data_IF_569539836606
#
_entry.id   IF_569539836606
#
_cell.length_a   1.000
_cell.length_b   1.000
_cell.length_c   1.000
_cell.angle_alpha   90.00
_cell.angle_beta   90.00
_cell.angle_gamma   90.00
#
_symmetry.space_group_name_H-M   'P 1'
#
loop_
_entity.id
_entity.type
_entity.pdbx_description
1 polymer ?
#
# COMPACT_ATOMS: atom_id res chain seq x y z
N UNK A 1 8.96 -15.19 33.76
CA UNK A 1 9.22 -16.16 32.42
C UNK A 1 8.16 -15.51 31.73
N UNK A 2 9.11 -15.13 31.19
CA UNK A 2 8.36 -14.35 29.73
C UNK A 2 8.13 -15.28 28.46
N UNK A 3 7.13 -15.89 28.07
CA UNK A 3 6.76 -16.47 27.60
C UNK A 3 7.26 -15.63 25.76
N UNK A 4 8.30 -16.48 25.18
CA UNK A 4 8.61 -16.07 23.75
C UNK A 4 7.19 -15.56 23.04
N UNK A 5 6.41 -14.97 22.25
CA UNK A 5 5.62 -14.24 21.59
C UNK A 5 5.62 -15.71 20.50
N UNK A 6 4.72 -16.14 20.21
CA UNK A 6 4.58 -16.84 19.01
C UNK A 6 4.81 -16.47 17.70
N UNK A 7 5.58 -16.92 16.47
CA UNK A 7 5.87 -16.03 15.39
C UNK A 7 4.55 -16.46 14.60
N UNK A 8 3.35 -15.22 14.85
CA UNK A 8 1.84 -15.82 14.02
C UNK A 8 2.84 -16.05 12.53
N UNK A 9 2.85 -17.24 11.98
CA UNK A 9 3.45 -17.46 10.32
C UNK A 9 2.33 -16.41 9.39
N UNK A 10 1.36 -16.05 9.58
CA UNK A 10 0.74 -15.37 8.85
C UNK A 10 1.10 -13.60 8.92
N UNK A 11 1.84 -13.64 9.76
CA UNK A 11 2.61 -12.02 10.17
C UNK A 11 3.51 -11.85 8.45
N UNK A 12 4.34 -13.40 8.31
CA UNK A 12 5.54 -13.54 7.32
C UNK A 12 4.81 -13.28 6.31
N UNK A 13 4.29 -14.08 5.85
CA UNK A 13 3.56 -14.20 4.53
C UNK A 13 2.69 -12.55 3.90
N UNK A 14 2.45 -12.04 5.32
CA UNK A 14 1.81 -10.57 4.65
C UNK A 14 3.14 -9.30 4.33
N UNK A 15 4.44 -9.77 4.92
CA UNK A 15 5.64 -8.85 4.92
C UNK A 15 6.00 -9.18 3.17
N UNK A 16 5.49 -9.93 2.73
CA UNK A 16 5.97 -10.36 1.15
C UNK A 16 5.23 -8.77 0.16
N UNK A 17 6.30 -8.10 -0.63
CA UNK A 17 5.29 -7.16 -1.17
C UNK A 17 4.16 -7.94 -2.48
N UNK A 18 2.86 -7.49 -2.28
CA UNK A 18 2.28 -7.97 -3.29
C UNK A 18 1.89 -6.70 -4.23
N UNK A 19 1.65 -7.20 -5.62
CA UNK A 19 0.93 -6.22 -6.30
C UNK A 19 -0.55 -6.36 -6.56
N UNK A 20 -0.68 -4.88 -6.84
CA UNK A 20 -2.10 -4.53 -7.12
C UNK A 20 -2.68 -3.47 -8.44
N UNK A 21 -3.38 -3.95 -9.18
CA UNK A 21 -3.50 -3.29 -10.63
C UNK A 21 -1.93 -2.10 -11.19
N UNK A 22 -0.84 -3.60 -11.35
CA UNK A 22 0.37 -3.44 -11.47
C UNK A 22 1.54 -2.21 -10.60
N UNK A 23 0.58 -1.45 -9.27
CA UNK A 23 0.87 -1.06 -8.47
C UNK A 23 1.71 -2.59 -7.52
N UNK A 24 2.81 -1.57 -6.69
CA UNK A 24 3.63 -2.49 -5.81
C UNK A 24 3.62 -1.83 -4.45
N UNK A 25 2.63 -2.87 -3.62
CA UNK A 25 2.09 -2.55 -2.13
C UNK A 25 3.28 -3.46 -1.41
N UNK A 26 4.26 -2.91 -0.64
CA UNK A 26 4.96 -3.18 0.80
C UNK A 26 5.03 -2.77 1.51
N UNK A 27 5.92 -3.30 2.51
CA UNK A 27 5.87 -2.98 4.13
C UNK A 27 7.40 -2.06 4.20
N UNK A 28 7.42 -1.41 5.05
CA UNK A 28 8.75 -0.95 5.83
C UNK A 28 8.97 -0.94 6.91
N UNK A 29 10.25 -1.09 7.99
CA UNK A 29 10.18 -0.25 8.92
C UNK A 29 10.84 1.12 8.87
N UNK A 30 10.17 1.97 9.76
CA UNK A 30 10.50 3.25 9.80
C UNK A 30 10.71 3.52 11.65
N UNK A 31 11.36 4.25 12.29
CA UNK A 31 11.43 4.14 13.41
C UNK A 31 10.43 3.62 14.59
N UNK A 32 10.90 2.12 14.22
CA UNK A 32 10.59 0.77 15.01
C UNK A 32 9.46 0.86 15.11
N UNK A 33 8.45 1.36 13.97
CA UNK A 33 7.00 0.46 13.20
C UNK A 33 7.07 0.47 11.98
N UNK A 34 5.81 -0.34 11.74
CA UNK A 34 5.78 -1.11 10.30
C UNK A 34 5.20 -0.01 9.56
N UNK A 35 5.53 0.16 8.43
CA UNK A 35 4.51 1.17 7.18
C UNK A 35 4.24 0.49 6.69
N UNK A 36 3.25 0.69 5.94
CA UNK A 36 2.71 0.22 4.37
C UNK A 36 3.44 1.62 3.32
N UNK A 37 3.98 1.18 2.20
CA UNK A 37 4.08 1.89 0.99
C UNK A 37 3.54 1.41 0.18
N UNK A 38 3.08 2.10 -1.27
CA UNK A 38 2.62 1.36 -2.29
C UNK A 38 3.13 2.87 -3.48
N UNK A 39 3.52 2.31 -4.68
CA UNK A 39 4.49 2.36 -6.10
C UNK A 39 4.24 2.06 -7.27
N UNK A 40 3.36 3.75 -7.92
CA UNK A 40 3.33 3.00 -9.38
C UNK A 40 4.73 2.60 -9.88
N UNK A 41 4.25 1.76 -11.25
CA UNK A 41 5.30 1.29 -11.67
C UNK A 41 6.40 1.80 -12.51
N UNK A 42 6.02 3.19 -13.42
CA UNK A 42 6.86 3.99 -13.38
C UNK A 42 7.37 4.91 -12.78
N UNK A 43 7.35 4.77 -11.43
CA UNK A 43 8.49 5.46 -10.39
C UNK A 43 9.33 5.01 -10.05
N UNK A 44 9.86 5.84 -9.00
CA UNK A 44 11.47 5.43 -8.88
C UNK A 44 11.42 5.03 -7.25
N UNK A 45 10.35 5.68 -6.64
CA UNK A 45 10.19 6.64 -5.36
C UNK A 45 8.72 6.44 -5.12
N UNK A 46 8.70 5.53 -3.92
CA UNK A 46 7.08 5.26 -3.38
C UNK A 46 6.43 6.97 -3.34
N UNK A 47 5.15 6.69 -3.43
CA UNK A 47 4.13 7.98 -3.43
C UNK A 47 3.56 8.40 -2.41
N UNK A 48 3.54 7.42 -1.34
CA UNK A 48 2.62 7.05 -0.19
C UNK A 48 3.26 6.01 0.65
N UNK A 49 3.36 6.35 2.25
CA UNK A 49 3.88 5.62 3.00
C UNK A 49 2.69 6.40 4.24
N UNK A 50 2.50 5.12 5.03
CA UNK A 50 2.11 5.68 6.20
C UNK A 50 1.91 4.59 7.57
N UNK A 51 1.64 4.65 8.84
CA UNK A 51 2.34 3.60 9.63
C UNK A 51 1.16 2.31 9.42
N UNK A 52 1.35 1.25 9.78
CA UNK A 52 0.26 0.17 10.22
C UNK A 52 -0.48 0.41 11.54
N UNK A 53 -1.81 0.66 11.90
CA UNK A 53 -2.92 0.68 12.47
C UNK A 53 -3.06 -0.28 13.40
N UNK A 54 -3.31 0.12 14.39
CA UNK A 54 -3.99 -0.73 15.83
C UNK A 54 -5.06 -1.84 14.53
N UNK A 55 -5.90 -1.48 13.28
CA UNK A 55 -6.45 -2.04 13.16
C UNK A 55 -5.56 -3.48 12.18
N UNK A 56 -4.61 -3.36 11.94
CA UNK A 56 -3.75 -4.25 11.65
C UNK A 56 -3.17 -3.89 10.14
N UNK A 57 -2.59 -5.27 9.44
CA UNK A 57 -1.74 -4.80 8.09
C UNK A 57 -2.95 -5.08 7.01
N UNK A 58 -3.91 -6.33 7.30
CA UNK A 58 -5.13 -6.12 6.19
C UNK A 58 -5.83 -5.30 6.08
N UNK A 59 -5.98 -4.74 6.95
CA UNK A 59 -7.16 -3.26 7.13
C UNK A 59 -6.64 -2.38 6.46
N UNK A 60 -5.42 -2.28 6.69
CA UNK A 60 -4.34 -0.99 5.86
C UNK A 60 -3.88 -1.70 5.00
N UNK A 61 -4.00 -2.61 4.24
CA UNK A 61 -3.82 -3.20 2.72
C UNK A 61 -5.14 -2.83 2.21
N UNK A 62 -6.13 -3.33 2.67
CA UNK A 62 -7.53 -2.31 1.65
C UNK A 62 -7.73 -1.20 1.67
N UNK A 63 -7.21 -0.32 2.45
CA UNK A 63 -6.92 1.67 2.33
C UNK A 63 -6.39 1.68 1.59
N UNK A 64 -5.08 0.87 1.23
CA UNK A 64 -4.26 1.69 -0.13
C UNK A 64 -4.94 1.10 -0.78
N UNK A 65 -5.44 -0.64 -1.22
CA UNK A 65 -5.94 -0.52 -2.60
C UNK A 65 -7.19 0.38 -2.89
N UNK A 66 -8.01 0.79 -1.74
CA UNK A 66 -8.73 1.91 -2.21
C UNK A 66 -8.19 3.16 -2.55
N UNK A 67 -7.10 3.35 -2.12
CA UNK A 67 -6.86 4.92 -2.44
C UNK A 67 -5.75 4.59 -3.82
N UNK A 68 -5.85 3.35 -4.17
CA UNK A 68 -4.99 2.97 -5.81
C UNK A 68 -6.25 3.17 -6.64
N UNK A 69 -7.27 2.64 -6.66
CA UNK A 69 -8.46 2.79 -7.01
C UNK A 69 -9.07 4.29 -7.87
N UNK A 70 -8.72 4.88 -6.35
CA UNK A 70 -9.20 6.30 -6.16
C UNK A 70 -8.14 7.06 -7.50
N UNK A 71 -6.51 6.75 -7.70
CA UNK A 71 -5.87 7.70 -8.16
C UNK A 71 -5.85 7.57 -9.64
N UNK A 72 -6.49 6.00 -10.05
CA UNK A 72 -6.38 5.51 -11.21
C UNK A 72 -8.08 6.56 -11.84
N UNK A 73 -8.82 6.21 -10.68
CA UNK A 73 -10.22 6.74 -11.62
C UNK A 73 -10.01 8.29 -11.67
N UNK A 74 -9.22 8.76 -11.22
CA UNK A 74 -9.07 10.56 -11.00
C UNK A 74 -8.20 10.85 -12.38
N UNK A 75 -7.25 10.05 -12.66
CA UNK A 75 -6.14 9.93 -13.55
C UNK A 75 -6.85 9.88 -14.73
N UNK A 76 -8.08 8.70 -15.30
CA UNK A 76 -9.15 8.93 -16.08
C UNK A 76 -10.15 9.59 -16.67
N UNK A 77 -10.05 10.49 -15.32
CA UNK A 77 -11.43 11.44 -15.49
C UNK A 77 -10.85 12.52 -16.17
N UNK A 78 -9.75 12.99 -15.59
CA UNK A 78 -8.62 14.04 -15.92
C UNK A 78 -8.13 13.51 -17.95
N UNK A 79 -7.68 12.64 -17.82
CA UNK A 79 -7.78 12.33 -19.32
C UNK A 79 -8.71 12.29 -20.19
N UNK A 80 -10.39 12.00 -19.10
CA UNK A 80 -11.24 12.13 -20.49
C UNK A 80 -11.77 13.36 -20.62
N UNK A 81 -11.15 14.61 -19.32
CA UNK A 81 -11.34 15.99 -19.76
C UNK A 81 -10.98 16.36 -20.61
N UNK A 82 -9.73 16.43 -20.48
CA UNK A 82 -8.17 16.73 -21.79
C UNK A 82 -8.73 16.48 -22.93
N UNK A 83 -9.32 15.60 -23.05
CA UNK A 83 -9.74 15.02 -24.90
C UNK A 83 -10.77 15.99 -25.45
N UNK A 84 -11.95 15.92 -24.37
CA UNK A 84 -13.36 16.82 -24.84
C UNK A 84 -12.99 18.13 -24.67
N UNK A 85 -12.10 18.64 -24.73
CA UNK A 85 -10.97 20.32 -24.83
C UNK A 85 -10.42 20.43 -25.81
N UNK A 86 -10.34 19.78 -26.26
CA UNK A 86 -8.86 19.36 -27.74
C UNK A 86 -10.04 19.30 -29.13
#
# INVERSE_FOLDING_TARGET
>A
MDKPAEDNPNISLLLTPIRYRNWLISTKIIDKRLWLQWKHPDENFARYCYPVTERGLTDTIRYARFLIDLIIRLEEEDFISKREKS
#
